data_IF_987382163031
#
_entry.id   IF_987382163031
#
_cell.length_a   1.000
_cell.length_b   1.000
_cell.length_c   1.000
_cell.angle_alpha   90.00
_cell.angle_beta   90.00
_cell.angle_gamma   90.00
#
_symmetry.space_group_name_H-M   'P 1'
#
loop_
_entity.id
_entity.type
_entity.pdbx_description
1 polymer ?
#
# COMPACT_ATOMS: atom_id res chain seq x y z
N UNK A 1 -28.19 -1.80 -8.90
CA UNK A 1 -27.32 -1.53 -10.24
C UNK A 1 -25.79 -1.82 -10.30
N UNK A 2 -24.86 -1.86 -9.17
CA UNK A 2 -23.56 -2.45 -8.90
C UNK A 2 -23.06 -3.65 -8.87
N UNK A 3 -23.42 -4.16 -8.12
CA UNK A 3 -23.66 -5.91 -7.96
C UNK A 3 -22.60 -6.62 -9.27
N UNK A 4 -23.29 -6.41 -10.63
CA UNK A 4 -22.89 -6.82 -11.66
C UNK A 4 -21.48 -6.74 -11.68
N UNK A 5 -20.86 -5.53 -11.74
CA UNK A 5 -19.35 -5.21 -12.05
C UNK A 5 -18.97 -6.05 -11.51
N UNK A 6 -18.54 -6.11 -10.20
CA UNK A 6 -18.09 -7.21 -9.16
C UNK A 6 -17.83 -8.74 -9.70
N UNK A 7 -19.07 -9.14 -9.62
CA UNK A 7 -19.23 -10.52 -9.94
C UNK A 7 -18.33 -10.94 -11.49
N UNK A 8 -17.75 -10.04 -12.06
CA UNK A 8 -17.00 -10.24 -13.42
C UNK A 8 -15.75 -9.95 -12.98
N UNK A 9 -15.52 -9.33 -12.04
CA UNK A 9 -13.74 -9.63 -12.02
C UNK A 9 -13.38 -10.43 -10.84
N UNK A 10 -12.30 -10.80 -11.07
CA UNK A 10 -11.52 -11.95 -10.22
C UNK A 10 -11.18 -11.60 -9.09
N UNK A 11 -11.73 -12.54 -8.19
CA UNK A 11 -11.37 -12.21 -6.28
C UNK A 11 -9.99 -11.93 -6.27
N UNK A 12 -9.01 -11.92 -6.60
CA UNK A 12 -7.39 -11.27 -6.11
C UNK A 12 -7.57 -9.76 -6.77
N UNK A 13 -8.46 -9.46 -7.69
CA UNK A 13 -8.36 -8.04 -7.96
C UNK A 13 -9.04 -7.08 -7.18
N UNK A 14 -10.17 -7.69 -6.06
CA UNK A 14 -10.84 -7.26 -4.82
C UNK A 14 -10.01 -7.06 -3.61
N UNK A 15 -9.62 -8.12 -4.06
CA UNK A 15 -8.58 -8.55 -2.38
C UNK A 15 -7.15 -7.08 -2.03
N UNK A 16 -6.93 -7.20 -3.31
CA UNK A 16 -5.22 -6.74 -3.52
C UNK A 16 -6.02 -4.98 -3.83
N UNK A 17 -6.91 -4.64 -4.68
CA UNK A 17 -7.10 -3.63 -5.29
C UNK A 17 -8.09 -2.94 -3.79
N UNK A 18 -8.74 -3.90 -3.63
CA UNK A 18 -9.45 -3.41 -2.16
C UNK A 18 -8.29 -2.84 -0.60
N UNK A 19 -7.42 -3.67 -0.55
CA UNK A 19 -6.39 -3.80 0.40
C UNK A 19 -5.61 -2.57 -0.45
N UNK A 20 -4.85 -2.19 -1.28
CA UNK A 20 -4.18 -0.70 -2.07
C UNK A 20 -4.97 0.02 -1.50
N UNK A 21 -6.50 0.46 -2.03
CA UNK A 21 -7.21 1.60 -2.16
C UNK A 21 -7.06 1.59 -0.23
N UNK A 22 -7.41 1.00 0.72
CA UNK A 22 -7.42 1.00 1.76
C UNK A 22 -6.07 1.45 2.65
N UNK A 23 -4.74 1.22 1.75
CA UNK A 23 -3.54 1.41 2.34
C UNK A 23 -3.50 2.81 1.68
N UNK A 24 -3.91 3.52 0.77
CA UNK A 24 -4.16 4.49 0.07
C UNK A 24 -4.53 5.74 1.09
N UNK A 25 -5.96 5.45 1.62
CA UNK A 25 -6.44 5.81 2.44
C UNK A 25 -5.64 6.02 4.10
N UNK A 26 -5.41 4.71 4.30
CA UNK A 26 -4.43 5.40 5.71
C UNK A 26 -3.64 5.82 5.49
N UNK A 27 -2.81 5.95 4.35
CA UNK A 27 -1.46 7.25 3.91
C UNK A 27 -1.85 8.30 4.28
N UNK A 28 -3.68 8.71 3.07
CA UNK A 28 -3.79 10.10 3.29
C UNK A 28 -4.04 10.54 4.42
N UNK A 29 -4.83 10.10 5.60
CA UNK A 29 -5.63 10.30 6.70
C UNK A 29 -4.34 10.19 7.60
N UNK A 30 -3.60 9.05 7.66
CA UNK A 30 -2.50 8.74 8.71
C UNK A 30 -1.23 9.48 9.00
N UNK A 31 -0.63 9.90 7.83
CA UNK A 31 0.73 10.49 7.20
C UNK A 31 0.66 11.82 6.44
N UNK A 32 -0.27 12.02 5.51
CA UNK A 32 -0.30 12.74 4.46
C UNK A 32 -1.47 14.45 5.52
N UNK A 33 -2.21 13.99 5.85
CA UNK A 33 -3.50 14.78 6.46
C UNK A 33 -2.40 15.50 7.89
N UNK A 34 -2.00 14.96 8.74
CA UNK A 34 -0.87 15.54 9.81
C UNK A 34 -0.07 16.61 9.13
N UNK A 35 1.01 15.78 8.55
CA UNK A 35 1.93 16.33 7.87
C UNK A 35 1.87 17.67 7.30
N UNK A 36 0.73 17.99 6.45
CA UNK A 36 0.45 18.89 5.98
C UNK A 36 -0.34 20.20 6.81
N UNK A 37 -0.87 19.82 7.85
CA UNK A 37 -1.26 20.16 8.80
C UNK A 37 -0.67 20.86 10.32
N UNK A 38 0.80 20.16 10.18
CA UNK A 38 1.75 20.77 11.01
C UNK A 38 2.16 22.29 10.48
N UNK A 39 1.98 22.16 9.56
CA UNK A 39 3.18 23.89 8.72
C UNK A 39 1.98 24.83 8.47
N UNK A 40 2.82 26.12 9.03
CA UNK A 40 1.99 27.24 8.42
C UNK A 40 1.99 27.80 6.84
N UNK A 41 3.07 27.44 6.18
CA UNK A 41 3.53 28.51 5.14
C UNK A 41 3.13 26.97 3.84
N UNK A 42 2.76 27.54 2.60
CA UNK A 42 3.09 26.73 1.44
C UNK A 42 3.65 25.82 1.04
N UNK A 43 4.98 26.80 1.18
CA UNK A 43 5.76 25.93 0.96
C UNK A 43 6.68 24.79 1.52
N UNK A 44 6.37 24.81 2.52
CA UNK A 44 6.86 23.81 4.07
C UNK A 44 5.98 22.53 3.72
N UNK A 45 4.46 22.74 3.28
CA UNK A 45 3.92 22.00 2.87
C UNK A 45 4.22 21.17 1.75
N UNK A 46 4.57 21.79 0.73
CA UNK A 46 4.89 21.01 -0.35
C UNK A 46 6.24 20.23 -0.30
N UNK A 47 7.39 20.37 0.98
CA UNK A 47 8.14 19.59 1.61
C UNK A 47 7.48 18.06 2.11
N UNK A 48 6.65 18.74 2.81
CA UNK A 48 5.36 17.72 3.77
C UNK A 48 5.35 16.98 2.65
N UNK A 49 4.94 17.31 1.84
CA UNK A 49 4.28 16.08 1.18
C UNK A 49 4.95 15.45 0.24
N UNK A 50 6.33 16.30 -0.60
CA UNK A 50 7.11 15.60 -0.85
C UNK A 50 8.28 13.99 0.13
N UNK A 51 8.49 14.64 0.93
CA UNK A 51 8.38 13.49 2.12
C UNK A 51 7.61 12.49 2.40
N UNK A 52 6.07 12.82 2.88
CA UNK A 52 4.93 11.85 2.59
C UNK A 52 5.55 10.45 1.37
N UNK A 53 5.34 11.41 0.70
CA UNK A 53 5.48 10.99 -0.95
C UNK A 53 6.69 9.51 -0.88
N UNK A 54 7.77 10.16 0.11
CA UNK A 54 8.79 9.36 -0.13
C UNK A 54 8.56 7.86 0.91
N UNK A 55 7.97 8.18 1.60
CA UNK A 55 7.48 7.62 2.77
C UNK A 55 6.48 6.29 2.42
N UNK A 56 5.55 6.58 1.52
CA UNK A 56 4.86 5.88 0.86
C UNK A 56 5.39 5.01 -0.29
N UNK A 57 6.47 5.54 -0.95
CA UNK A 57 7.38 4.75 -2.12
C UNK A 57 8.12 3.62 -1.24
N UNK A 58 8.92 4.05 0.22
CA UNK A 58 9.54 3.05 0.91
C UNK A 58 8.51 2.01 1.19
N UNK A 59 7.50 2.08 1.78
CA UNK A 59 6.51 1.30 2.19
C UNK A 59 6.35 0.45 0.93
N UNK A 60 6.14 1.41 -0.22
CA UNK A 60 5.30 0.00 -0.95
C UNK A 60 6.60 -0.91 -1.69
N UNK A 61 8.03 -0.02 -1.63
CA UNK A 61 9.17 -1.30 -1.79
C UNK A 61 9.30 -1.82 -0.87
N UNK A 62 9.79 -1.62 0.01
CA UNK A 62 9.45 -2.56 1.14
C UNK A 62 8.21 -4.13 0.92
N UNK A 63 6.96 -3.49 1.14
CA UNK A 63 5.92 -4.48 0.70
C UNK A 63 5.91 -5.34 -0.83
N UNK A 64 6.25 -4.53 -1.56
CA UNK A 64 7.08 -5.51 -3.09
C UNK A 64 8.24 -6.47 -2.79
N UNK A 65 9.58 -6.27 -1.86
CA UNK A 65 10.67 -6.59 -1.42
C UNK A 65 10.00 -7.82 -0.89
N UNK A 66 9.07 -7.64 0.37
CA UNK A 66 8.94 -8.85 0.97
C UNK A 66 7.61 -9.74 0.15
N UNK A 67 6.98 -9.32 -0.53
CA UNK A 67 6.37 -10.39 -1.20
C UNK A 67 6.61 -11.11 -2.28
N UNK A 68 7.77 -10.45 -3.05
CA UNK A 68 8.99 -10.97 -4.31
C UNK A 68 10.02 -12.31 -3.31
N UNK A 69 10.55 -11.83 -2.26
CA UNK A 69 11.05 -12.96 -1.43
C UNK A 69 10.43 -13.76 -1.31
N UNK A 70 8.70 -14.23 -0.59
CA UNK A 70 8.26 -14.76 0.22
C UNK A 70 7.74 -15.78 -1.46
N UNK A 71 7.76 -15.40 -2.46
CA UNK A 71 6.97 -15.97 -3.74
C UNK A 71 8.30 -17.33 -4.29
N UNK A 72 9.96 -16.08 -4.14
CA UNK A 72 11.34 -16.92 -4.46
C UNK A 72 11.16 -17.90 -3.66
N UNK A 73 11.52 -18.31 -2.33
CA UNK A 73 11.45 -18.95 -1.20
C UNK A 73 10.18 -19.89 -0.98
N UNK A 74 9.29 -19.77 -1.63
CA UNK A 74 8.13 -20.59 -1.95
C UNK A 74 8.09 -22.02 -1.16
N UNK A 75 9.31 -22.64 -2.45
CA UNK A 75 9.49 -24.03 -1.97
C UNK A 75 10.13 -24.69 -0.71
N UNK A 76 10.93 -23.44 -0.77
CA UNK A 76 12.19 -23.84 0.87
C UNK A 76 10.59 -23.78 2.41
N UNK A 77 10.45 -22.72 2.04
CA UNK A 77 9.14 -22.24 2.96
C UNK A 77 8.18 -23.50 3.28
N UNK A 78 7.55 -23.85 1.86
CA UNK A 78 7.00 -25.23 2.41
C UNK A 78 7.22 -26.23 3.36
N UNK A 79 8.36 -26.66 2.61
CA UNK A 79 8.99 -27.96 2.99
C UNK A 79 9.55 -27.68 4.41
N UNK A 80 9.77 -26.49 4.52
CA UNK A 80 9.77 -25.86 6.38
C UNK A 80 9.03 -26.29 7.45
N UNK A 81 7.34 -26.27 6.73
CA UNK A 81 6.52 -26.52 7.42
C UNK A 81 5.79 -27.55 6.78
N UNK A 82 6.43 -28.78 6.60
CA UNK A 82 6.28 -30.23 5.78
C UNK A 82 5.36 -30.18 4.91
N UNK A 83 5.25 -29.27 3.90
CA UNK A 83 4.66 -29.92 2.36
C UNK A 83 4.86 -30.40 1.36
#
# INVERSE_FOLDING_TARGET
MTVFFAARIGTEYLLFGGAGLVSLLAFAALILAPAIGSFGRTWEKATAVLVSVFVLAALLAIGVAIGVLIVYYWDDINHLFGG
#
